data_IF_024410777168
#
_entry.id   IF_024410777168
#
_cell.length_a   1.000
_cell.length_b   1.000
_cell.length_c   1.000
_cell.angle_alpha   90.00
_cell.angle_beta   90.00
_cell.angle_gamma   90.00
#
_symmetry.space_group_name_H-M   'P 1'
#
loop_
_entity.id
_entity.type
_entity.pdbx_description
1 polymer ?
#
# COMPACT_ATOMS: atom_id res chain seq x y z
N UNK A 1 -64.54 0.83 107.24
CA UNK A 1 -64.26 0.68 105.58
C UNK A 1 -65.10 -1.16 105.77
N UNK A 2 -65.97 -1.31 104.61
CA UNK A 2 -66.93 -2.20 104.41
C UNK A 2 -65.44 -3.23 103.96
N UNK A 3 -65.79 -4.49 104.04
CA UNK A 3 -64.62 -5.60 103.83
C UNK A 3 -65.04 -6.04 102.15
N UNK A 4 -66.00 -5.00 101.55
CA UNK A 4 -66.52 -4.98 100.10
C UNK A 4 -65.07 -4.23 99.44
N UNK A 5 -65.20 -2.90 100.19
CA UNK A 5 -64.15 -1.71 99.88
C UNK A 5 -62.68 -2.66 100.19
N UNK A 6 -61.95 -3.58 100.69
CA UNK A 6 -60.35 -3.76 100.66
C UNK A 6 -60.63 -4.99 99.37
N UNK A 7 -61.58 -5.70 99.61
CA UNK A 7 -61.77 -6.44 98.09
C UNK A 7 -61.51 -6.06 96.86
N UNK A 8 -62.12 -4.53 96.63
CA UNK A 8 -62.11 -3.74 95.16
C UNK A 8 -60.59 -3.39 95.23
N UNK A 9 -60.14 -2.93 96.46
CA UNK A 9 -58.64 -2.37 96.24
C UNK A 9 -57.57 -3.56 95.74
N UNK A 10 -57.88 -4.53 96.61
CA UNK A 10 -56.85 -6.01 96.61
C UNK A 10 -57.02 -5.99 94.49
N UNK A 11 -57.98 -6.17 94.24
CA UNK A 11 -58.65 -6.61 92.62
C UNK A 11 -57.67 -5.49 92.25
N UNK A 12 -57.72 -4.39 92.12
CA UNK A 12 -57.52 -3.21 91.56
C UNK A 12 -55.95 -3.12 91.09
N UNK A 13 -55.57 -3.54 92.85
CA UNK A 13 -53.89 -3.52 92.73
C UNK A 13 -53.67 -5.06 91.49
N UNK A 14 -53.86 -5.60 92.03
CA UNK A 14 -53.59 -7.18 91.07
C UNK A 14 -53.84 -6.98 89.28
N UNK A 15 -54.78 -5.84 89.05
CA UNK A 15 -54.98 -5.67 87.51
C UNK A 15 -53.75 -4.32 87.34
N UNK A 16 -53.44 -3.41 88.40
CA UNK A 16 -52.58 -2.52 87.93
C UNK A 16 -50.81 -3.40 88.12
N UNK A 17 -50.86 -4.47 88.76
CA UNK A 17 -49.50 -5.59 88.18
C UNK A 17 -49.88 -5.96 87.15
N UNK A 18 -50.65 -6.64 86.89
CA UNK A 18 -50.78 -7.24 85.53
C UNK A 18 -50.29 -6.23 84.19
N UNK A 19 -50.77 -4.93 84.12
CA UNK A 19 -50.60 -3.72 83.23
C UNK A 19 -49.07 -3.63 83.51
N UNK A 20 -48.32 -2.84 84.47
CA UNK A 20 -47.28 -2.82 84.70
C UNK A 20 -45.88 -4.49 84.22
N UNK A 21 -46.56 -4.89 84.55
CA UNK A 21 -45.82 -6.73 83.83
C UNK A 21 -45.57 -7.02 82.68
N UNK A 22 -47.27 -6.72 81.40
CA UNK A 22 -47.49 -6.45 80.31
C UNK A 22 -46.60 -5.19 79.38
N UNK A 23 -46.74 -4.18 80.14
CA UNK A 23 -46.03 -2.89 79.53
C UNK A 23 -44.50 -3.06 79.84
N UNK A 24 -44.17 -4.00 80.22
CA UNK A 24 -42.74 -4.23 80.57
C UNK A 24 -42.00 -5.33 80.05
N UNK A 25 -43.04 -6.28 79.42
CA UNK A 25 -42.72 -7.22 78.39
C UNK A 25 -43.02 -6.68 76.97
N UNK A 26 -43.60 -5.74 76.88
CA UNK A 26 -44.04 -5.49 75.24
C UNK A 26 -42.55 -4.32 75.70
N UNK A 27 -42.26 -3.38 76.20
CA UNK A 27 -41.26 -2.80 76.08
C UNK A 27 -40.04 -3.62 75.96
N UNK A 28 -39.47 -5.06 76.36
CA UNK A 28 -38.69 -5.76 76.21
C UNK A 28 -38.55 -6.31 74.81
N UNK A 29 -40.16 -6.61 74.57
CA UNK A 29 -40.31 -7.16 72.85
C UNK A 29 -39.46 -6.29 71.89
N UNK A 30 -40.14 -4.45 71.93
CA UNK A 30 -40.00 -3.52 71.45
C UNK A 30 -38.19 -3.40 70.88
N UNK A 31 -37.67 -3.18 72.52
CA UNK A 31 -36.24 -3.10 72.51
C UNK A 31 -35.65 -4.24 71.77
N UNK A 32 -36.19 -5.31 71.69
CA UNK A 32 -35.43 -6.56 71.28
C UNK A 32 -35.39 -6.57 69.74
N UNK A 33 -36.49 -6.17 69.02
CA UNK A 33 -36.68 -6.21 67.80
C UNK A 33 -36.23 -4.84 67.30
N UNK A 34 -35.82 -3.55 67.38
CA UNK A 34 -35.19 -2.47 67.30
C UNK A 34 -34.13 -3.01 67.22
N UNK A 35 -33.21 -3.49 68.17
CA UNK A 35 -31.86 -3.89 68.01
C UNK A 35 -31.71 -5.09 66.81
N UNK A 36 -32.54 -5.98 66.97
CA UNK A 36 -32.17 -6.91 65.68
C UNK A 36 -32.46 -6.35 64.59
N UNK A 37 -33.26 -5.11 64.58
CA UNK A 37 -33.32 -4.29 63.09
C UNK A 37 -32.47 -3.67 62.80
N UNK A 38 -31.32 -2.79 64.15
CA UNK A 38 -30.10 -2.02 63.67
C UNK A 38 -28.93 -3.32 63.45
N UNK A 39 -29.70 -4.27 64.05
CA UNK A 39 -27.96 -4.85 63.71
C UNK A 39 -27.89 -5.79 62.23
N UNK A 40 -29.37 -6.23 61.96
CA UNK A 40 -29.65 -6.87 60.48
C UNK A 40 -28.91 -5.18 59.24
N UNK A 41 -28.75 -4.33 59.60
CA UNK A 41 -28.98 -3.09 58.65
C UNK A 41 -27.29 -3.31 58.79
N UNK A 42 -26.69 -2.80 60.00
CA UNK A 42 -25.43 -2.96 60.25
C UNK A 42 -24.46 -4.04 59.62
N UNK A 43 -25.28 -4.90 59.74
CA UNK A 43 -24.36 -6.99 58.89
C UNK A 43 -24.34 -6.29 57.33
N UNK A 44 -25.71 -5.74 56.80
CA UNK A 44 -26.01 -5.68 55.45
C UNK A 44 -24.98 -4.49 55.04
N UNK A 45 -24.83 -3.48 55.50
CA UNK A 45 -23.98 -2.28 55.42
C UNK A 45 -22.24 -2.94 54.95
N UNK A 46 -22.15 -3.57 56.65
CA UNK A 46 -20.94 -4.33 56.69
C UNK A 46 -20.34 -5.32 55.11
N UNK A 47 -21.77 -6.00 54.38
CA UNK A 47 -21.42 -6.68 53.24
C UNK A 47 -20.95 -6.21 52.26
N UNK A 48 -21.96 -4.60 52.09
CA UNK A 48 -21.78 -4.13 50.79
C UNK A 48 -20.49 -3.19 50.59
N UNK A 49 -19.68 -2.75 52.02
CA UNK A 49 -18.27 -2.67 52.55
C UNK A 49 -17.46 -3.20 52.01
N UNK A 50 -17.55 -4.73 52.27
CA UNK A 50 -16.72 -5.80 51.53
C UNK A 50 -16.62 -5.92 50.15
N UNK A 51 -17.98 -5.98 49.70
CA UNK A 51 -18.18 -6.07 48.13
C UNK A 51 -16.97 -4.73 47.38
N UNK A 52 -17.52 -3.41 47.86
CA UNK A 52 -16.98 -2.13 47.26
C UNK A 52 -15.87 -2.04 47.12
N UNK A 53 -14.88 -3.02 48.62
CA UNK A 53 -13.61 -3.26 49.05
C UNK A 53 -13.10 -4.34 47.72
N UNK A 54 -13.80 -5.47 47.65
CA UNK A 54 -13.29 -6.32 46.60
C UNK A 54 -13.52 -5.79 45.09
N UNK A 55 -14.46 -4.79 44.80
CA UNK A 55 -14.58 -4.21 43.41
C UNK A 55 -13.18 -3.18 43.42
N UNK A 56 -12.76 -2.61 44.43
CA UNK A 56 -11.58 -1.31 44.51
C UNK A 56 -10.40 -2.35 44.18
N UNK A 57 -9.92 -3.42 44.79
CA UNK A 57 -9.29 -4.52 44.36
C UNK A 57 -9.21 -4.99 43.07
N UNK A 58 -9.87 -4.91 42.66
CA UNK A 58 -10.09 -5.80 40.90
C UNK A 58 -9.97 -4.62 39.95
N UNK A 59 -10.51 -3.11 39.90
CA UNK A 59 -10.02 -1.92 39.63
C UNK A 59 -8.67 -1.89 40.24
N UNK A 60 -7.29 -1.84 40.71
CA UNK A 60 -6.28 -1.58 41.17
C UNK A 60 -5.36 -2.45 39.82
N UNK A 61 -5.88 -3.66 40.66
CA UNK A 61 -5.12 -4.65 39.67
C UNK A 61 -5.45 -4.60 38.14
N UNK A 62 -6.53 -4.18 37.39
CA UNK A 62 -7.36 -4.08 36.05
C UNK A 62 -5.90 -2.57 35.48
N UNK A 63 -5.85 -1.60 36.87
CA UNK A 63 -4.89 -0.38 36.39
C UNK A 63 -3.20 -0.67 36.04
N UNK A 64 -2.64 -1.20 37.01
CA UNK A 64 -1.25 -2.68 36.86
C UNK A 64 -0.99 -2.92 35.80
N UNK A 65 -2.40 -3.77 35.25
CA UNK A 65 -2.14 -4.83 33.89
C UNK A 65 -1.94 -3.45 32.56
N UNK A 66 -2.68 -2.55 32.74
CA UNK A 66 -2.64 -1.57 31.95
C UNK A 66 -1.63 -0.80 31.77
N UNK A 67 -0.82 -0.23 32.44
CA UNK A 67 0.76 0.87 33.07
C UNK A 67 1.39 0.03 32.32
N UNK A 68 1.21 -1.78 32.66
CA UNK A 68 2.23 -2.73 32.28
C UNK A 68 2.23 -2.70 30.42
N UNK A 69 1.00 -2.32 29.89
CA UNK A 69 1.02 -2.69 28.64
C UNK A 69 1.31 -1.45 28.12
N UNK A 70 0.82 -0.10 28.22
CA UNK A 70 1.71 0.90 28.35
C UNK A 70 2.77 1.60 27.95
N UNK A 71 3.52 1.05 29.15
CA UNK A 71 5.34 0.66 29.23
C UNK A 71 5.34 -0.12 28.09
N UNK A 72 4.96 -1.22 27.75
CA UNK A 72 5.74 -2.39 26.39
C UNK A 72 5.32 -1.40 25.53
N UNK A 73 4.23 -0.87 25.07
CA UNK A 73 4.18 -0.20 23.95
C UNK A 73 5.31 0.95 24.06
N UNK A 74 5.14 1.78 24.96
CA UNK A 74 6.31 2.99 24.95
C UNK A 74 7.67 2.37 24.24
N UNK A 75 8.09 1.40 24.90
CA UNK A 75 9.55 0.47 24.59
C UNK A 75 9.41 0.12 23.15
N UNK A 76 7.90 -0.32 22.71
CA UNK A 76 8.09 -0.75 20.99
C UNK A 76 8.21 0.64 20.25
N UNK A 77 7.45 1.38 20.31
CA UNK A 77 7.45 2.94 19.99
C UNK A 77 9.02 3.22 19.76
N UNK A 78 9.65 3.05 20.97
CA UNK A 78 11.07 3.18 21.22
C UNK A 78 11.93 2.41 19.96
N UNK A 79 11.61 1.37 20.35
CA UNK A 79 12.65 0.91 19.56
C UNK A 79 12.42 0.61 17.75
N UNK A 80 10.95 0.99 17.66
CA UNK A 80 10.91 1.50 15.77
C UNK A 80 10.99 2.61 15.56
N UNK A 81 11.15 3.65 16.34
CA UNK A 81 11.98 5.30 15.92
C UNK A 81 13.18 4.94 15.87
N UNK A 82 13.95 4.30 16.71
CA UNK A 82 15.61 3.90 16.49
C UNK A 82 15.92 2.86 14.76
N UNK A 83 14.24 2.07 14.83
CA UNK A 83 14.80 1.24 13.24
C UNK A 83 14.52 2.83 12.35
N UNK A 84 13.56 3.73 11.99
CA UNK A 84 13.31 4.55 11.64
C UNK A 84 14.28 5.26 11.30
N UNK A 85 14.91 5.35 12.35
CA UNK A 85 16.67 6.85 12.04
C UNK A 85 17.73 6.00 11.66
N UNK A 86 17.93 4.66 11.54
CA UNK A 86 18.60 3.75 10.91
C UNK A 86 18.69 3.86 9.21
N UNK A 87 16.92 3.67 9.23
CA UNK A 87 16.81 3.52 7.84
C UNK A 87 16.79 4.67 6.85
N UNK A 88 16.61 6.30 7.73
CA UNK A 88 16.67 7.40 7.37
C UNK A 88 18.35 7.65 6.92
N UNK A 89 19.47 7.37 7.97
CA UNK A 89 20.76 7.47 7.42
C UNK A 89 21.07 6.05 6.55
N UNK A 90 20.49 5.22 6.12
CA UNK A 90 21.18 4.81 5.14
C UNK A 90 20.51 5.33 4.07
N UNK A 91 19.39 5.71 3.79
CA UNK A 91 18.61 6.69 2.18
C UNK A 91 20.04 7.93 2.27
N UNK A 92 19.78 8.77 3.54
CA UNK A 92 20.90 9.53 3.12
C UNK A 92 22.04 9.16 2.14
N UNK A 93 23.11 8.19 2.54
CA UNK A 93 24.14 7.48 2.49
C UNK A 93 24.08 7.16 1.48
N UNK A 94 23.00 6.34 0.34
CA UNK A 94 22.43 5.89 -0.81
C UNK A 94 22.77 7.47 -1.41
N UNK A 95 21.53 8.39 -1.15
CA UNK A 95 21.79 9.70 -1.93
C UNK A 95 23.05 10.52 -2.13
N UNK A 96 24.05 10.37 -1.14
CA UNK A 96 25.16 10.64 -1.38
C UNK A 96 26.07 10.07 -1.81
N UNK A 97 26.22 9.14 -2.18
CA UNK A 97 26.32 7.94 -3.49
C UNK A 97 26.22 8.30 -5.12
N UNK A 98 24.63 8.16 -4.81
CA UNK A 98 24.36 8.46 -6.19
C UNK A 98 24.63 9.92 -6.74
N UNK A 99 25.05 11.12 -6.08
CA UNK A 99 25.62 12.20 -5.95
C UNK A 99 27.18 12.10 -6.40
N UNK A 100 27.77 11.08 -5.59
CA UNK A 100 29.19 10.95 -6.07
C UNK A 100 29.33 10.61 -7.25
N UNK A 101 28.81 9.26 -8.06
CA UNK A 101 28.27 8.79 -9.05
C UNK A 101 27.89 9.56 -10.20
N UNK A 102 27.13 10.49 -10.35
CA UNK A 102 26.68 11.07 -11.21
C UNK A 102 27.93 12.05 -11.34
N UNK A 103 28.60 13.03 -9.95
CA UNK A 103 29.46 13.46 -10.64
C UNK A 103 30.45 13.16 -11.29
N UNK A 104 31.11 11.49 -11.14
CA UNK A 104 32.10 11.05 -11.76
C UNK A 104 31.56 10.83 -12.93
N UNK A 105 30.28 10.51 -13.66
CA UNK A 105 30.23 10.33 -15.02
C UNK A 105 30.05 11.73 -15.38
N UNK A 106 29.57 12.53 -15.13
CA UNK A 106 29.83 14.15 -15.72
C UNK A 106 31.21 14.60 -15.33
N UNK A 107 32.16 14.15 -14.94
CA UNK A 107 33.42 14.50 -14.92
C UNK A 107 33.83 13.44 -16.26
N UNK A 108 33.19 12.26 -16.62
CA UNK A 108 33.81 11.56 -17.53
C UNK A 108 33.39 11.67 -19.27
N UNK A 109 32.04 12.35 -18.84
CA UNK A 109 31.68 12.79 -20.14
C UNK A 109 32.41 14.75 -20.79
N UNK A 110 32.52 15.27 -19.88
CA UNK A 110 33.56 16.54 -19.95
C UNK A 110 34.97 15.89 -20.59
N UNK A 111 35.65 15.28 -20.20
CA UNK A 111 36.75 14.75 -20.71
C UNK A 111 36.70 13.75 -22.13
N UNK A 112 35.52 13.67 -22.46
CA UNK A 112 35.01 12.99 -23.63
C UNK A 112 34.77 14.12 -24.41
N UNK A 113 34.13 15.05 -24.15
CA UNK A 113 33.52 16.33 -25.11
C UNK A 113 35.28 17.01 -25.42
N UNK A 114 36.28 17.22 -24.36
CA UNK A 114 37.51 17.55 -24.71
C UNK A 114 38.08 16.96 -25.20
N UNK A 115 38.43 15.58 -25.70
CA UNK A 115 39.24 14.98 -26.31
C UNK A 115 38.39 14.88 -27.83
N UNK A 116 37.02 15.23 -27.96
CA UNK A 116 36.73 15.30 -29.03
C UNK A 116 36.60 16.61 -30.05
N UNK A 117 36.63 17.69 -29.12
CA UNK A 117 36.75 19.05 -29.30
C UNK A 117 38.70 19.22 -29.77
N UNK A 118 39.64 18.50 -29.19
CA UNK A 118 40.87 18.91 -29.38
C UNK A 118 40.92 18.00 -30.93
N UNK A 119 40.43 16.96 -31.20
CA UNK A 119 40.64 16.26 -32.32
C UNK A 119 40.13 16.91 -33.31
N UNK A 120 39.07 17.17 -33.16
CA UNK A 120 38.22 18.76 -34.49
C UNK A 120 38.93 19.49 -34.72
N UNK A 121 39.73 20.09 -33.48
CA UNK A 121 40.89 21.57 -33.61
C UNK A 121 41.96 20.76 -34.95
N UNK A 122 42.30 19.54 -34.13
CA UNK A 122 43.87 19.32 -34.84
C UNK A 122 43.25 18.83 -36.65
N UNK A 123 42.08 18.29 -36.85
CA UNK A 123 41.34 17.71 -38.60
C UNK A 123 41.22 19.27 -38.64
N UNK A 124 40.83 20.44 -38.21
CA UNK A 124 40.29 21.84 -38.69
C UNK A 124 42.07 22.22 -39.28
N UNK A 125 42.77 22.35 -38.51
CA UNK A 125 44.22 22.75 -38.20
C UNK A 125 44.82 22.19 -39.77
N UNK A 126 44.56 20.87 -39.69
CA UNK A 126 45.16 19.90 -40.33
C UNK A 126 44.79 20.50 -42.68
N UNK A 127 43.24 20.71 -42.12
CA UNK A 127 42.88 21.60 -43.08
C UNK A 127 42.65 22.79 -43.86
N UNK A 128 43.33 24.21 -42.35
CA UNK A 128 43.79 24.98 -42.90
C UNK A 128 44.96 25.25 -43.32
N UNK A 129 45.98 24.03 -43.22
CA UNK A 129 47.24 23.97 -43.49
C UNK A 129 47.35 23.78 -45.23
N UNK A 130 46.05 22.59 -45.57
CA UNK A 130 46.10 22.17 -46.76
C UNK A 130 46.28 23.16 -47.85
N UNK A 131 44.63 24.19 -47.07
CA UNK A 131 44.65 25.26 -48.03
C UNK A 131 45.13 26.60 -48.28
N UNK A 132 46.10 26.80 -47.25
CA UNK A 132 47.05 27.46 -46.86
C UNK A 132 47.81 27.72 -48.50
N UNK A 133 48.66 25.65 -48.36
CA UNK A 133 49.45 25.41 -49.41
C UNK A 133 49.40 25.46 -50.70
N UNK A 134 48.15 25.02 -50.98
CA UNK A 134 46.82 25.31 -52.23
C UNK A 134 46.84 26.50 -52.76
N UNK A 135 46.65 28.00 -51.80
CA UNK A 135 46.57 29.35 -52.02
C UNK A 135 47.84 29.80 -52.32
N UNK A 136 49.39 29.18 -51.75
CA UNK A 136 50.55 29.43 -51.81
C UNK A 136 50.84 29.04 -53.60
N UNK A 137 49.98 27.34 -53.90
CA UNK A 137 50.73 26.95 -55.19
C UNK A 137 50.06 27.39 -56.40
N UNK A 138 48.56 28.50 -56.01
CA UNK A 138 47.69 28.89 -57.20
C UNK A 138 48.61 30.31 -57.05
N UNK A 139 49.17 31.03 -56.21
CA UNK A 139 49.34 32.20 -56.32
C UNK A 139 50.56 32.08 -57.21
N UNK A 140 51.58 31.23 -57.14
CA UNK A 140 53.04 30.62 -57.54
C UNK A 140 52.59 30.15 -59.37
N UNK A 141 51.49 29.67 -59.27
CA UNK A 141 51.14 29.34 -61.09
C UNK A 141 50.91 30.36 -61.94
N UNK A 142 49.57 31.44 -61.02
CA UNK A 142 49.14 32.58 -61.27
C UNK A 142 51.03 33.80 -61.65
N UNK A 143 52.12 33.79 -60.98
CA UNK A 143 52.80 34.16 -61.24
C UNK A 143 53.77 33.73 -62.90
N UNK A 144 53.88 32.57 -62.59
CA UNK A 144 54.21 31.49 -63.88
C UNK A 144 53.46 32.38 -65.23
N UNK A 145 51.81 31.93 -65.45
CA UNK A 145 51.25 32.56 -66.14
C UNK A 145 51.56 33.74 -66.51
N UNK A 146 51.36 34.83 -65.69
CA UNK A 146 52.02 36.63 -65.80
C UNK A 146 53.46 36.31 -66.42
N UNK A 147 54.33 35.98 -66.12
CA UNK A 147 55.40 36.27 -66.51
C UNK A 147 56.01 35.56 -67.72
N UNK A 148 54.79 34.40 -68.27
CA UNK A 148 54.99 33.61 -69.76
C UNK A 148 53.99 34.32 -71.26
N UNK A 149 53.31 35.37 -69.95
CA UNK A 149 52.43 36.19 -71.41
C UNK A 149 53.34 37.68 -71.50
N UNK A 150 54.23 38.02 -70.54
CA UNK A 150 55.27 38.79 -71.17
C UNK A 150 55.99 38.53 -72.04
N UNK A 151 56.66 37.28 -72.12
CA UNK A 151 57.33 36.12 -72.99
C UNK A 151 56.60 36.94 -74.23
N UNK A 152 55.49 35.85 -74.12
CA UNK A 152 54.76 36.19 -75.81
C UNK A 152 54.45 37.16 -75.97
N UNK A 153 54.20 38.44 -75.32
CA UNK A 153 54.21 40.08 -75.78
C UNK A 153 55.39 40.56 -76.20
N UNK A 154 56.48 40.13 -75.80
CA UNK A 154 57.94 40.25 -76.12
C UNK A 154 58.32 39.77 -77.84
N UNK A 155 57.69 38.52 -77.87
CA UNK A 155 57.95 37.47 -79.48
C UNK A 155 57.37 38.47 -80.43
N UNK A 156 56.06 38.62 -79.87
CA UNK A 156 55.42 39.50 -80.71
C UNK A 156 55.81 40.72 -80.71
N UNK A 157 55.91 41.60 -80.16
CA UNK A 157 56.74 42.65 -80.10
C UNK A 157 57.97 42.96 -81.17
N UNK A 158 58.97 41.61 -80.71
CA UNK A 158 60.07 41.53 -81.53
C UNK A 158 59.81 40.97 -83.29
N UNK A 159 58.31 40.54 -83.25
CA UNK A 159 58.17 40.19 -84.80
C UNK A 159 57.18 41.64 -85.20
N UNK A 160 56.84 41.97 -84.65
CA UNK A 160 55.81 43.40 -84.88
C UNK A 160 56.59 44.66 -85.31
N UNK A 161 58.34 44.70 -84.74
CA UNK A 161 58.93 45.93 -84.98
C UNK A 161 59.89 46.00 -86.33
N UNK A 162 58.78 45.50 -87.30
CA UNK A 162 59.34 45.45 -88.17
C UNK A 162 58.63 46.74 -89.49
N UNK A 163 57.25 46.99 -88.67
CA UNK A 163 56.41 47.74 -89.75
C UNK A 163 55.41 49.05 -88.09
N UNK A 164 55.87 50.04 -88.04
CA UNK A 164 55.31 51.43 -88.06
C UNK A 164 54.70 51.58 -86.80
N UNK A 165 55.98 52.59 -86.42
CA UNK A 165 55.84 53.52 -86.12
C UNK A 165 54.25 54.26 -86.34
N UNK A 166 53.43 55.14 -85.18
CA UNK A 166 52.78 56.06 -85.08
C UNK A 166 51.33 55.96 -83.99
N UNK A 167 51.68 57.15 -83.01
CA UNK A 167 50.73 57.39 -82.59
C UNK A 167 49.75 57.45 -82.26
N UNK A 168 48.71 56.93 -81.28
CA UNK A 168 47.92 57.86 -80.31
C UNK A 168 47.45 57.93 -79.20
N UNK A 169 47.79 59.29 -78.43
CA UNK A 169 47.51 59.69 -77.47
C UNK A 169 46.18 59.96 -77.10
N UNK A 170 44.78 59.44 -76.12
CA UNK A 170 44.33 59.83 -76.00
C UNK A 170 43.96 59.61 -74.08
N UNK A 171 44.00 60.01 -72.87
CA UNK A 171 42.94 61.00 -71.91
C UNK A 171 42.83 59.76 -70.95
N UNK A 172 43.18 59.61 -70.06
CA UNK A 172 42.60 59.02 -68.59
C UNK A 172 41.60 59.87 -68.28
N UNK A 173 40.04 58.80 -67.79
CA UNK A 173 39.80 59.64 -66.71
C UNK A 173 38.96 58.46 -65.71
N UNK A 174 39.35 57.99 -64.63
CA UNK A 174 38.65 57.54 -63.47
C UNK A 174 36.77 57.18 -63.56
N UNK A 175 36.40 56.18 -63.03
CA UNK A 175 35.54 55.79 -61.76
C UNK A 175 35.88 54.47 -61.32
N UNK A 176 36.64 54.57 -60.23
CA UNK A 176 35.96 52.72 -59.44
C UNK A 176 35.47 53.46 -58.39
N UNK A 177 34.21 52.87 -58.21
CA UNK A 177 33.32 52.26 -56.98
C UNK A 177 33.56 51.06 -56.30
N UNK A 178 34.22 50.41 -55.01
CA UNK A 178 33.97 49.29 -54.08
C UNK A 178 32.45 48.68 -54.45
N UNK A 179 32.16 47.37 -54.54
CA UNK A 179 30.90 46.94 -54.40
C UNK A 179 31.43 46.04 -52.51
N UNK A 180 30.73 46.68 -51.53
CA UNK A 180 31.18 45.75 -50.11
C UNK A 180 30.08 44.82 -50.24
N UNK A 181 30.28 43.22 -50.11
CA UNK A 181 29.62 42.72 -49.89
C UNK A 181 29.58 42.78 -47.87
N UNK A 182 28.59 43.04 -47.37
CA UNK A 182 28.31 42.90 -46.31
C UNK A 182 27.99 41.58 -45.75
N UNK A 183 28.71 39.89 -45.13
CA UNK A 183 28.34 39.32 -44.46
C UNK A 183 28.05 39.36 -43.20
N UNK A 184 26.51 39.50 -42.58
CA UNK A 184 25.89 39.90 -41.29
C UNK A 184 25.65 38.52 -41.55
N UNK A 185 25.49 37.80 -40.77
CA UNK A 185 24.70 36.33 -40.52
C UNK A 185 24.44 36.55 -38.71
N UNK A 186 22.99 37.35 -38.74
CA UNK A 186 22.24 37.34 -37.50
C UNK A 186 22.12 36.13 -37.12
N UNK A 187 22.34 35.52 -35.91
CA UNK A 187 22.49 34.32 -34.98
C UNK A 187 21.91 34.91 -33.97
N UNK A 188 20.32 35.23 -33.80
CA UNK A 188 19.67 35.30 -32.46
C UNK A 188 18.72 35.34 -32.37
N UNK A 189 17.77 34.27 -32.20
CA UNK A 189 16.13 34.25 -31.65
C UNK A 189 15.69 33.34 -32.42
N UNK A 190 15.67 32.17 -30.74
CA UNK A 190 14.61 30.85 -30.61
C UNK A 190 14.35 31.66 -29.15
N UNK A 191 12.45 31.64 -29.36
CA UNK A 191 12.06 31.43 -28.13
C UNK A 191 11.80 30.42 -27.36
N UNK A 192 12.18 30.38 -26.35
CA UNK A 192 11.92 29.67 -24.67
C UNK A 192 11.06 30.26 -24.51
N UNK A 193 9.59 29.65 -24.86
CA UNK A 193 8.35 29.45 -23.95
C UNK A 193 7.92 28.10 -23.23
N UNK A 194 8.23 27.37 -22.54
CA UNK A 194 7.77 26.86 -21.09
C UNK A 194 7.53 27.25 -19.87
N UNK A 195 6.59 27.34 -19.57
CA UNK A 195 6.00 27.36 -18.33
C UNK A 195 4.62 28.17 -17.86
N UNK A 196 4.04 27.19 -18.32
CA UNK A 196 3.04 27.56 -17.86
C UNK A 196 1.78 25.95 -17.13
N UNK A 197 2.06 25.06 -16.51
CA UNK A 197 1.08 24.39 -15.66
C UNK A 197 1.65 24.48 -13.99
N UNK A 198 0.28 25.31 -13.31
CA UNK A 198 0.09 25.29 -11.67
C UNK A 198 -1.37 26.07 -11.85
N UNK A 199 -2.48 25.67 -11.04
CA UNK A 199 -2.51 24.63 -10.08
C UNK A 199 -3.99 24.21 -10.59
N UNK A 200 -4.54 22.78 -10.04
CA UNK A 200 -5.63 22.27 -9.52
C UNK A 200 -5.67 22.36 -8.23
N UNK A 201 -6.39 23.05 -7.39
CA UNK A 201 -7.02 22.74 -6.16
C UNK A 201 -8.00 21.67 -6.10
N UNK A 202 -7.80 20.76 -5.53
CA UNK A 202 -9.34 19.37 -5.36
C UNK A 202 -9.57 19.56 -4.03
N UNK A 203 -11.17 20.43 -3.88
CA UNK A 203 -12.01 20.43 -2.72
C UNK A 203 -11.97 19.30 -2.11
N UNK A 204 -11.66 18.65 -1.30
CA UNK A 204 -12.05 17.66 -0.34
C UNK A 204 -13.59 18.10 0.74
N UNK A 205 -14.64 17.03 0.29
CA UNK A 205 -15.58 17.41 1.25
C UNK A 205 -15.41 16.60 2.85
N UNK A 206 -15.55 17.06 3.36
CA UNK A 206 -15.13 16.12 4.90
C UNK A 206 -16.91 15.70 4.73
N UNK A 207 -16.88 14.11 5.64
CA UNK A 207 -18.16 13.87 6.07
C UNK A 207 -18.50 13.89 7.74
N UNK A 208 -19.30 14.23 8.08
CA UNK A 208 -19.71 14.11 9.53
C UNK A 208 -19.66 12.86 10.37
N UNK A 209 -18.71 12.95 11.32
CA UNK A 209 -18.62 12.05 12.27
C UNK A 209 -19.22 12.25 13.54
N UNK A 210 -20.84 12.60 13.29
CA UNK A 210 -21.42 12.72 14.53
C UNK A 210 -22.83 11.43 15.34
N UNK A 211 -22.08 10.26 14.56
CA UNK A 211 -22.79 9.21 14.77
C UNK A 211 -22.38 7.87 15.28
N UNK A 212 -21.05 8.12 17.00
CA UNK A 212 -21.60 6.64 17.08
C UNK A 212 -21.34 6.96 18.13
N UNK A 213 -22.31 6.62 19.44
CA UNK A 213 -22.43 6.71 20.52
C UNK A 213 -22.27 4.82 21.02
N UNK A 214 -21.79 4.10 21.69
CA UNK A 214 -22.41 2.81 21.99
C UNK A 214 -21.41 2.37 23.02
N UNK A 215 -20.97 2.63 24.29
CA UNK A 215 -20.16 1.76 25.38
C UNK A 215 -19.98 0.39 25.07
N UNK A 216 -18.31 -0.09 25.30
CA UNK A 216 -18.08 -1.21 25.35
C UNK A 216 -17.54 -1.38 26.83
N UNK A 217 -17.91 -2.29 27.25
CA UNK A 217 -17.46 -2.94 28.41
C UNK A 217 -17.27 -4.65 28.16
N UNK A 218 -15.64 -4.56 28.32
CA UNK A 218 -14.77 -5.76 28.07
C UNK A 218 -14.58 -6.83 29.36
N UNK A 219 -15.27 -7.86 29.09
CA UNK A 219 -14.68 -8.63 30.38
C UNK A 219 -13.72 -9.24 29.90
N UNK A 220 -12.62 -9.59 30.93
CA UNK A 220 -11.57 -10.59 30.31
C UNK A 220 -11.33 -11.84 30.97
N UNK A 221 -11.40 -13.36 30.47
CA UNK A 221 -11.41 -14.62 31.86
C UNK A 221 -10.73 -14.68 32.09
N UNK A 222 -11.00 -15.69 33.06
CA UNK A 222 -9.43 -15.71 34.28
C UNK A 222 -8.56 -16.52 33.89
N UNK A 223 -8.09 -17.37 31.98
CA UNK A 223 -7.52 -18.61 32.24
C UNK A 223 -6.20 -18.18 31.60
N UNK A 224 -5.95 -17.08 31.28
CA UNK A 224 -4.67 -16.72 30.80
C UNK A 224 -3.78 -16.28 31.86
N UNK A 225 -3.90 -15.96 33.36
CA UNK A 225 -2.92 -15.85 34.48
C UNK A 225 -1.93 -16.45 34.28
N UNK A 226 -1.49 -17.41 33.55
CA UNK A 226 -0.63 -18.88 34.16
C UNK A 226 0.24 -18.85 32.90
N UNK A 227 0.88 -18.81 32.44
CA UNK A 227 2.13 -19.59 31.21
C UNK A 227 3.48 -18.62 31.62
N UNK A 228 4.73 -19.59 31.99
CA UNK A 228 5.96 -19.23 31.82
C UNK A 228 6.11 -20.29 30.74
N UNK A 229 6.63 -19.31 29.77
CA UNK A 229 7.62 -19.85 28.58
C UNK A 229 9.19 -19.72 28.54
N UNK A 230 9.85 -20.74 28.29
CA UNK A 230 11.23 -20.10 28.40
C UNK A 230 11.70 -20.06 26.89
N UNK A 231 13.29 -19.09 26.60
CA UNK A 231 13.45 -18.75 25.69
C UNK A 231 14.03 -20.21 25.00
N UNK A 232 14.45 -20.09 23.61
CA UNK A 232 15.18 -21.08 22.99
C UNK A 232 16.04 -20.56 22.17
N UNK A 233 17.14 -20.16 21.89
CA UNK A 233 17.96 -19.84 20.83
C UNK A 233 18.19 -20.78 19.72
N UNK A 234 18.38 -19.81 18.52
CA UNK A 234 18.41 -20.32 17.16
C UNK A 234 19.70 -20.94 16.22
N UNK A 235 19.70 -21.80 15.52
CA UNK A 235 20.58 -22.68 15.15
C UNK A 235 21.05 -22.30 13.78
N UNK A 236 21.97 -21.38 13.67
CA UNK A 236 22.58 -21.30 12.20
C UNK A 236 22.94 -22.91 11.33
N UNK A 237 22.43 -22.56 10.37
CA UNK A 237 23.67 -21.97 9.24
C UNK A 237 23.01 -22.16 7.07
N UNK A 238 23.82 -21.46 6.31
CA UNK A 238 23.62 -21.34 5.36
C UNK A 238 24.16 -22.91 4.51
N UNK A 239 23.27 -22.96 3.75
CA UNK A 239 23.99 -23.43 1.99
C UNK A 239 23.57 -23.23 0.63
N UNK A 240 24.64 -22.40 -0.01
CA UNK A 240 24.14 -22.40 -1.10
C UNK A 240 24.39 -23.54 -2.07
N UNK A 241 23.33 -23.19 -3.47
CA UNK A 241 23.38 -24.29 -3.85
C UNK A 241 23.99 -23.10 -5.95
N UNK A 242 24.18 -24.35 -6.55
CA UNK A 242 24.86 -23.47 -7.98
C UNK A 242 24.06 -22.96 -8.88
N UNK A 243 24.35 -22.10 -9.65
CA UNK A 243 23.80 -21.95 -10.65
C UNK A 243 23.95 -22.58 -12.09
N UNK A 244 22.71 -22.94 -12.48
CA UNK A 244 23.06 -23.46 -14.35
C UNK A 244 22.59 -22.50 -15.14
N UNK A 245 23.61 -22.93 -16.47
CA UNK A 245 23.54 -22.37 -17.31
C UNK A 245 22.89 -22.19 -18.04
N UNK A 246 22.40 -21.12 -18.87
CA UNK A 246 21.54 -20.91 -20.26
C UNK A 246 22.07 -21.48 -21.73
N UNK A 247 21.34 -22.22 -22.59
CA UNK A 247 21.37 -22.29 -23.77
C UNK A 247 20.11 -21.24 -24.28
N UNK A 248 20.79 -20.91 -25.48
CA UNK A 248 20.09 -19.91 -26.59
C UNK A 248 19.07 -20.73 -27.56
N UNK A 249 17.75 -20.47 -27.71
CA UNK A 249 17.04 -20.95 -28.83
C UNK A 249 16.73 -19.73 -29.73
N UNK A 250 16.63 -20.09 -31.08
CA UNK A 250 16.17 -19.61 -32.31
C UNK A 250 14.69 -19.08 -32.78
N UNK A 251 14.91 -17.61 -33.28
CA UNK A 251 13.94 -16.92 -34.08
C UNK A 251 13.90 -17.72 -35.40
N UNK A 252 12.20 -18.02 -35.75
CA UNK A 252 11.68 -18.10 -36.76
C UNK A 252 9.90 -18.15 -37.22
N UNK A 253 9.87 -16.40 -37.53
CA UNK A 253 8.54 -16.99 -38.56
C UNK A 253 6.64 -17.32 -38.71
N UNK A 254 5.74 -16.29 -37.99
CA UNK A 254 5.04 -15.41 -38.58
C UNK A 254 4.31 -16.43 -39.85
N UNK A 255 2.70 -16.44 -39.58
CA UNK A 255 1.60 -16.30 -40.55
C UNK A 255 0.66 -16.49 -39.96
N UNK A 256 -0.34 -15.30 -39.63
CA UNK A 256 -2.04 -15.28 -39.12
C UNK A 256 -2.84 -14.66 -40.81
N UNK A 257 -3.99 -15.65 -40.50
CA UNK A 257 -5.20 -14.76 -40.64
C UNK A 257 -5.86 -13.83 -40.40
N UNK A 258 -6.67 -12.61 -40.33
CA UNK A 258 -7.45 -11.48 -39.74
C UNK A 258 -8.83 -12.17 -39.46
N UNK A 259 -9.56 -12.09 -38.95
CA UNK A 259 -10.89 -11.27 -39.21
C UNK A 259 -11.46 -11.24 -37.45
N UNK A 260 -12.19 -10.08 -37.50
CA UNK A 260 -13.33 -9.89 -36.49
C UNK A 260 -12.92 -9.19 -35.38
N UNK A 261 -13.58 -8.02 -35.24
CA UNK A 261 -13.05 -6.86 -34.38
C UNK A 261 -14.32 -6.77 -32.98
N UNK A 262 -13.65 -6.97 -32.05
CA UNK A 262 -14.13 -6.52 -30.77
C UNK A 262 -12.60 -6.08 -29.92
N UNK A 263 -12.46 -4.72 -29.65
CA UNK A 263 -11.74 -4.11 -28.71
C UNK A 263 -11.53 -5.04 -27.40
N UNK A 264 -11.35 -6.27 -27.15
CA UNK A 264 -10.90 -6.65 -25.67
C UNK A 264 -9.07 -5.98 -25.52
N UNK A 265 -8.70 -5.26 -24.51
CA UNK A 265 -7.47 -5.33 -24.15
C UNK A 265 -7.52 -6.33 -24.02
N UNK A 266 -6.57 -7.42 -24.47
CA UNK A 266 -5.95 -8.70 -24.11
C UNK A 266 -4.46 -8.54 -23.29
N UNK A 267 -5.06 -8.23 -22.01
CA UNK A 267 -3.28 -7.73 -21.17
C UNK A 267 -3.41 -9.26 -21.22
N UNK A 268 -2.06 -9.62 -21.69
CA UNK A 268 -1.57 -11.21 -21.88
C UNK A 268 -1.55 -11.36 -20.04
N UNK A 269 -1.78 -12.13 -19.16
CA UNK A 269 -1.57 -12.51 -18.01
C UNK A 269 0.20 -12.76 -18.19
N UNK A 270 0.57 -12.01 -17.51
CA UNK A 270 1.91 -11.90 -17.38
C UNK A 270 2.76 -13.25 -16.43
N UNK A 271 2.96 -14.05 -17.48
CA UNK A 271 3.18 -15.41 -16.94
C UNK A 271 4.32 -14.98 -15.68
N UNK A 272 3.74 -14.45 -14.41
CA UNK A 272 4.56 -14.53 -13.49
C UNK A 272 5.28 -16.19 -13.17
N UNK A 273 6.59 -15.97 -13.06
CA UNK A 273 7.41 -17.43 -12.91
C UNK A 273 6.60 -18.25 -12.11
N UNK A 274 5.90 -18.85 -11.94
CA UNK A 274 5.08 -20.05 -10.21
C UNK A 274 7.20 -20.49 -9.98
N UNK A 275 7.29 -19.70 -9.07
CA UNK A 275 7.87 -20.36 -7.95
C UNK A 275 6.72 -20.98 -7.20
N UNK A 276 6.61 -21.79 -6.80
CA UNK A 276 5.70 -22.83 -5.85
C UNK A 276 5.88 -21.85 -4.76
N UNK A 277 5.02 -20.95 -4.60
CA UNK A 277 4.67 -20.05 -3.45
C UNK A 277 4.05 -21.09 -2.43
N UNK A 278 3.99 -21.46 -1.81
CA UNK A 278 3.33 -22.55 -0.84
C UNK A 278 2.51 -21.19 0.24
N UNK A 279 1.44 -21.42 -0.08
CA UNK A 279 0.67 -20.53 0.94
C UNK A 279 0.30 -21.29 2.24
N UNK A 280 0.42 -21.40 3.10
CA UNK A 280 0.09 -21.85 4.38
C UNK A 280 -1.44 -22.29 4.29
N UNK A 281 -1.48 -23.37 4.77
CA UNK A 281 -2.84 -23.67 4.73
C UNK A 281 -4.09 -24.53 3.70
N UNK A 282 -3.40 -24.45 2.40
CA UNK A 282 -3.69 -24.34 0.98
C UNK A 282 -4.07 -25.53 0.79
N UNK A 283 -3.61 -26.54 1.02
CA UNK A 283 -4.10 -28.02 1.71
C UNK A 283 -5.28 -28.40 2.12
N UNK A 284 -6.02 -27.53 3.47
CA UNK A 284 -7.78 -27.36 3.32
C UNK A 284 -8.64 -26.94 2.39
N UNK A 285 -8.19 -25.95 1.64
CA UNK A 285 -9.13 -25.57 0.41
C UNK A 285 -8.97 -26.34 -0.77
N UNK A 286 -7.54 -27.32 -1.02
CA UNK A 286 -7.54 -28.24 -2.05
C UNK A 286 -8.62 -29.94 -1.91
N UNK A 287 -8.54 -30.01 -0.38
CA UNK A 287 -9.53 -30.97 0.17
C UNK A 287 -10.92 -30.65 0.08
N UNK A 288 -11.12 -29.14 0.42
CA UNK A 288 -12.35 -28.43 0.45
C UNK A 288 -13.05 -28.51 -1.11
N UNK A 289 -12.47 -28.07 -1.63
CA UNK A 289 -13.04 -28.35 -3.50
C UNK A 289 -12.95 -29.23 -4.13
N UNK A 290 -11.97 -29.84 -3.79
CA UNK A 290 -11.30 -31.21 -4.68
C UNK A 290 -10.72 -31.18 -5.72
N UNK A 291 -9.73 -30.09 -5.43
CA UNK A 291 -8.76 -29.66 -6.69
C UNK A 291 -7.37 -29.53 -6.09
N UNK A 292 -6.72 -30.05 -6.85
CA UNK A 292 -5.22 -29.75 -6.24
C UNK A 292 -4.13 -29.08 -6.73
N UNK A 293 -4.11 -28.40 -7.96
CA UNK A 293 -3.34 -27.64 -8.51
C UNK A 293 -3.73 -26.23 -8.38
N UNK A 294 -3.24 -24.95 -8.46
CA UNK A 294 -3.83 -23.85 -8.60
C UNK A 294 -3.05 -22.77 -10.11
N UNK A 295 -3.40 -21.74 -10.31
CA UNK A 295 -3.11 -20.68 -11.00
C UNK A 295 -3.17 -19.25 -10.32
N UNK A 296 -1.78 -18.76 -9.95
CA UNK A 296 -2.34 -17.55 -9.44
C UNK A 296 -2.61 -16.06 -10.41
N UNK A 297 -4.01 -15.59 -10.17
CA UNK A 297 -3.95 -14.37 -11.16
C UNK A 297 -4.12 -13.29 -10.89
N UNK A 298 -3.80 -13.29 -9.58
CA UNK A 298 -3.74 -11.51 -8.95
C UNK A 298 -3.06 -11.93 -8.00
N UNK A 299 -2.35 -10.86 -7.62
CA UNK A 299 -1.85 -10.63 -6.44
C UNK A 299 -1.37 -9.05 -6.52
N UNK A 300 -2.04 -9.23 -4.81
CA UNK A 300 -1.62 -7.44 -4.51
C UNK A 300 -0.42 -6.63 -4.26
N UNK A 301 0.33 -7.60 -3.83
CA UNK A 301 2.05 -7.04 -3.79
C UNK A 301 2.85 -7.10 -5.21
N UNK A 302 2.10 -7.19 -6.11
CA UNK A 302 2.56 -6.64 -7.38
C UNK A 302 2.30 -5.48 -7.98
N UNK A 303 3.51 -4.32 -8.97
CA UNK A 303 2.94 -2.95 -9.19
C UNK A 303 1.40 -2.81 -9.99
N UNK A 304 0.43 -1.86 -9.15
CA UNK A 304 -1.18 -1.85 -9.45
C UNK A 304 -2.18 -3.09 -9.08
N UNK A 305 -1.72 -3.48 -8.16
CA UNK A 305 -1.96 -4.85 -7.49
C UNK A 305 -3.17 -4.27 -6.36
N UNK A 306 -3.38 -2.84 -6.68
CA UNK A 306 -4.57 -2.63 -5.94
C UNK A 306 -5.57 -1.94 -6.55
N UNK A 307 -5.54 -1.86 -8.46
CA UNK A 307 -7.00 -1.06 -9.08
C UNK A 307 -8.15 -2.12 -9.07
N UNK A 308 -9.17 -1.73 -8.69
CA UNK A 308 -10.36 -2.49 -9.58
C UNK A 308 -10.30 -3.08 -11.12
N UNK A 309 -9.64 -2.29 -11.81
CA UNK A 309 -9.98 -2.49 -12.90
C UNK A 309 -8.64 -3.99 -13.25
N UNK A 310 -7.28 -4.26 -12.82
CA UNK A 310 -6.79 -4.58 -12.79
C UNK A 310 -7.09 -5.91 -11.82
N UNK A 311 -7.97 -5.89 -10.61
CA UNK A 311 -8.58 -7.13 -9.93
C UNK A 311 -9.59 -7.97 -11.03
N UNK A 312 -10.73 -7.03 -11.46
CA UNK A 312 -11.49 -7.33 -11.88
C UNK A 312 -11.04 -7.88 -13.03
N UNK A 313 -10.44 -7.49 -13.84
CA UNK A 313 -9.71 -8.08 -15.86
C UNK A 313 -9.42 -9.53 -15.21
N UNK A 314 -8.60 -9.80 -13.76
CA UNK A 314 -7.79 -11.14 -13.55
C UNK A 314 -8.40 -11.93 -12.97
N UNK A 315 -9.89 -11.51 -12.68
CA UNK A 315 -10.88 -12.64 -11.97
C UNK A 315 -12.06 -13.22 -13.17
N UNK A 316 -12.21 -12.43 -14.00
CA UNK A 316 -13.31 -12.42 -14.94
C UNK A 316 -12.96 -13.65 -15.88
N UNK A 317 -14.20 -14.64 -16.30
CA UNK A 317 -14.47 -15.49 -16.52
C UNK A 317 -13.60 -16.55 -16.26
N UNK A 318 -13.29 -16.75 -15.05
CA UNK A 318 -12.30 -17.61 -14.02
C UNK A 318 -13.42 -18.15 -13.72
N UNK A 319 -13.58 -19.82 -12.76
CA UNK A 319 -14.00 -20.23 -12.31
C UNK A 319 -13.44 -21.14 -10.78
N UNK A 320 -14.00 -21.59 -10.30
CA UNK A 320 -13.03 -21.94 -8.78
C UNK A 320 -11.88 -21.32 -8.02
N UNK A 321 -12.71 -19.71 -8.02
CA UNK A 321 -11.74 -18.60 -7.59
C UNK A 321 -11.30 -19.03 -5.92
N UNK A 322 -10.25 -19.09 -5.55
CA UNK A 322 -10.15 -18.51 -4.18
C UNK A 322 -9.47 -17.42 -3.97
N UNK A 323 -10.31 -16.63 -3.22
CA UNK A 323 -9.57 -15.32 -2.84
C UNK A 323 -8.89 -15.66 -1.48
N UNK A 324 -7.51 -15.53 -1.39
CA UNK A 324 -7.17 -15.26 0.16
C UNK A 324 -6.64 -14.04 0.33
N UNK A 325 -6.93 -13.57 1.79
CA UNK A 325 -6.79 -12.05 2.40
C UNK A 325 -5.48 -12.43 3.54
N UNK A 326 -4.68 -11.82 3.48
CA UNK A 326 -3.87 -11.79 4.49
C UNK A 326 -3.93 -10.39 5.61
N UNK A 327 -4.25 -10.20 6.89
CA UNK A 327 -4.59 -8.93 7.27
C UNK A 327 -3.13 -8.59 8.02
N UNK A 328 -3.32 -7.40 8.67
CA UNK A 328 -2.27 -6.98 9.57
C UNK A 328 -1.87 -7.77 10.71
N UNK A 329 -2.93 -8.38 10.89
CA UNK A 329 -2.28 -9.02 12.53
C UNK A 329 -2.08 -10.28 12.04
N UNK A 330 -1.47 -11.36 10.73
CA UNK A 330 -1.32 -11.78 10.42
C UNK A 330 -2.60 -13.05 10.58
N UNK A 331 -3.41 -12.92 10.16
CA UNK A 331 -4.37 -13.60 9.85
C UNK A 331 -4.59 -14.45 8.23
N UNK A 332 -5.13 -15.44 7.99
CA UNK A 332 -5.40 -15.81 6.66
C UNK A 332 -6.62 -16.33 6.65
N UNK A 333 -7.39 -15.61 5.67
CA UNK A 333 -8.65 -16.20 5.77
C UNK A 333 -9.27 -15.92 3.76
N UNK A 334 -10.43 -15.79 3.60
CA UNK A 334 -11.24 -15.58 2.32
C UNK A 334 -12.56 -16.43 2.22
N UNK A 335 -12.83 -16.47 0.79
CA UNK A 335 -13.96 -17.33 0.19
C UNK A 335 -13.46 -17.85 -0.64
N UNK A 336 -14.10 -18.72 -1.32
CA UNK A 336 -14.06 -19.47 -2.79
C UNK A 336 -15.40 -19.76 -3.37
N UNK A 337 -15.51 -19.73 -4.88
CA UNK A 337 -16.27 -19.99 -5.48
C UNK A 337 -16.43 -20.66 -6.61
N UNK A 338 -16.94 -21.72 -7.03
CA UNK A 338 -17.07 -22.72 -7.89
C UNK A 338 -17.40 -22.09 -9.29
N UNK A 339 -18.59 -21.12 -9.28
CA UNK A 339 -19.16 -21.14 -10.12
C UNK A 339 -18.32 -19.58 -11.02
N UNK A 340 -17.87 -19.48 -12.70
CA UNK A 340 -17.78 -18.93 -13.42
C UNK A 340 -18.23 -17.39 -13.12
N UNK A 341 -17.12 -16.37 -12.79
CA UNK A 341 -17.47 -14.56 -12.52
C UNK A 341 -17.24 -13.93 -14.26
N UNK A 342 -18.89 -14.31 -14.37
CA UNK A 342 -18.84 -13.91 -15.86
C UNK A 342 -19.48 -12.11 -16.13
N UNK A 343 -19.35 -11.23 -14.92
CA UNK A 343 -19.61 -10.13 -15.16
C UNK A 343 -19.35 -9.48 -13.78
N UNK A 344 -18.91 -7.98 -13.90
CA UNK A 344 -18.94 -7.39 -12.68
C UNK A 344 -20.30 -6.42 -12.10
N UNK A 345 -19.72 -5.87 -10.84
CA UNK A 345 -20.89 -4.98 -10.20
C UNK A 345 -22.15 -5.69 -10.11
N UNK A 346 -21.97 -7.03 -10.23
CA UNK A 346 -23.45 -7.70 -9.87
C UNK A 346 -23.20 -8.83 -8.56
N UNK A 347 -23.99 -9.56 -7.97
CA UNK A 347 -23.74 -10.47 -7.44
C UNK A 347 -24.04 -11.68 -7.54
N UNK A 348 -22.83 -12.77 -7.88
CA UNK A 348 -22.80 -13.89 -8.38
C UNK A 348 -22.89 -15.31 -7.74
N UNK A 349 -24.41 -15.57 -7.00
CA UNK A 349 -24.77 -16.32 -6.65
C UNK A 349 -24.06 -18.06 -6.99
N UNK A 350 -23.93 -18.49 -5.96
CA UNK A 350 -23.34 -20.20 -5.64
C UNK A 350 -23.35 -20.49 -4.91
N UNK A 351 -24.45 -21.82 -5.15
CA UNK A 351 -24.34 -22.99 -3.81
C UNK A 351 -23.48 -23.76 -3.56
N UNK A 352 -22.00 -23.45 -4.01
CA UNK A 352 -20.58 -24.30 -3.60
C UNK A 352 -19.89 -23.29 -3.20
N UNK A 353 -20.02 -21.88 -2.72
CA UNK A 353 -19.51 -20.94 -2.39
C UNK A 353 -19.29 -20.96 -0.71
N UNK A 354 -18.24 -20.92 -0.21
CA UNK A 354 -17.81 -21.02 1.25
C UNK A 354 -16.66 -19.78 1.51
N UNK A 355 -17.27 -19.58 2.73
CA UNK A 355 -15.82 -18.59 3.70
C UNK A 355 -14.50 -19.44 4.42
N UNK A 356 -13.94 -19.38 4.38
CA UNK A 356 -13.22 -19.92 5.51
C UNK A 356 -11.84 -18.96 5.81
N UNK A 357 -11.15 -19.67 6.97
CA UNK A 357 -10.29 -18.97 7.63
C UNK A 357 -9.00 -20.05 7.85
N UNK A 358 -7.93 -20.00 7.64
CA UNK A 358 -7.03 -20.63 7.54
C UNK A 358 -6.11 -20.97 8.89
N UNK A 359 -5.87 -19.46 8.94
CA UNK A 359 -4.74 -18.85 10.05
C UNK A 359 -5.39 -17.91 10.63
N UNK A 360 -5.14 -18.34 12.33
CA UNK A 360 -5.54 -16.64 13.25
C UNK A 360 -4.82 -17.00 14.47
N UNK A 361 -4.59 -15.77 15.58
CA UNK A 361 -3.58 -16.16 16.09
C UNK A 361 -4.00 -16.59 17.16
N UNK A 362 -4.97 -16.96 17.64
CA UNK A 362 -5.62 -17.97 18.99
C UNK A 362 -6.20 -18.89 18.30
N UNK A 363 -6.58 -18.95 17.32
CA UNK A 363 -7.13 -20.88 16.65
C UNK A 363 -6.51 -21.21 16.00
N UNK A 364 -6.58 -22.97 16.58
CA UNK A 364 -5.04 -23.61 15.92
C UNK A 364 -5.74 -24.49 14.75
N UNK A 365 -6.82 -24.57 14.50
CA UNK A 365 -7.83 -25.14 13.44
C UNK A 365 -8.08 -24.60 12.24
N UNK A 366 -7.77 -24.77 10.78
CA UNK A 366 -8.95 -23.96 9.38
C UNK A 366 -10.12 -23.98 9.91
N UNK A 367 -10.87 -23.26 9.34
CA UNK A 367 -12.29 -23.02 9.38
C UNK A 367 -12.78 -23.33 8.07
N UNK A 368 -13.86 -24.30 7.99
CA UNK A 368 -14.81 -23.71 6.50
C UNK A 368 -16.29 -23.57 6.95
N UNK A 369 -16.61 -22.25 6.12
CA UNK A 369 -18.26 -21.85 6.67
C UNK A 369 -18.94 -22.18 5.05
N UNK A 370 -20.04 -22.61 5.36
CA UNK A 370 -20.57 -23.21 4.77
C UNK A 370 -22.26 -21.70 4.36
N UNK A 371 -22.84 -21.47 3.51
CA UNK A 371 -24.08 -20.62 3.51
C UNK A 371 -24.92 -21.84 4.49
N UNK A 372 -26.14 -20.44 4.43
CA UNK A 372 -27.44 -21.24 5.49
C UNK A 372 -28.22 -21.89 4.09
N UNK A 373 -29.04 -22.88 4.22
CA UNK A 373 -29.55 -23.38 2.71
C UNK A 373 -30.65 -22.18 2.66
N UNK A 374 -31.10 -21.80 3.36
CA UNK A 374 -32.07 -20.34 3.09
C UNK A 374 -31.70 -19.27 1.93
N UNK A 375 -30.31 -19.04 1.99
CA UNK A 375 -29.60 -17.81 1.63
C UNK A 375 -28.73 -17.80 0.70
N UNK A 376 -29.00 -16.97 -0.58
CA UNK A 376 -28.59 -16.84 -1.75
C UNK A 376 -27.27 -15.77 -1.44
N UNK A 377 -25.96 -16.77 -1.48
CA UNK A 377 -24.98 -15.81 -1.52
C UNK A 377 -24.15 -16.05 -2.26
N UNK A 378 -22.93 -15.10 -2.39
CA UNK A 378 -21.64 -15.39 -3.30
C UNK A 378 -20.83 -14.11 -3.32
N UNK A 379 -20.26 -13.77 -4.80
CA UNK A 379 -19.28 -13.04 -4.64
C UNK A 379 -19.99 -11.66 -5.29
N UNK A 380 -19.30 -10.30 -5.00
CA UNK A 380 -19.74 -9.39 -5.64
C UNK A 380 -17.89 -8.41 -6.38
N UNK A 381 -18.10 -8.30 -7.44
CA UNK A 381 -16.34 -7.70 -7.34
C UNK A 381 -16.74 -6.19 -8.46
N UNK A 382 -16.28 -5.54 -7.61
CA UNK A 382 -16.33 -4.00 -7.81
C UNK A 382 -15.82 -3.61 -9.30
N UNK A 383 -15.98 -2.77 -10.36
CA UNK A 383 -15.08 -2.25 -11.68
C UNK A 383 -14.70 -1.36 -11.27
N UNK A 384 -15.43 -0.09 -10.44
CA UNK A 384 -15.38 1.38 -10.25
C UNK A 384 -15.09 1.83 -8.67
N UNK A 385 -15.72 1.05 -7.58
CA UNK A 385 -15.68 1.35 -6.56
C UNK A 385 -13.91 1.60 -6.20
N UNK A 386 -14.22 3.17 -5.38
CA UNK A 386 -12.60 3.96 -5.13
C UNK A 386 -12.01 3.11 -4.05
N UNK A 387 -12.81 1.91 -3.06
CA UNK A 387 -11.79 1.96 -2.24
C UNK A 387 -12.43 0.22 -2.00
N UNK A 388 -13.45 -0.43 -2.39
CA UNK A 388 -13.89 -1.95 -2.40
C UNK A 388 -13.24 -2.79 -3.67
N UNK A 389 -12.54 -3.92 -3.33
CA UNK A 389 -12.41 -4.68 -4.42
C UNK A 389 -13.66 -5.89 -4.69
N UNK A 390 -14.04 -6.33 -3.61
CA UNK A 390 -15.13 -6.90 -4.00
C UNK A 390 -15.55 -7.42 -2.21
N UNK A 391 -16.54 -8.24 -2.09
CA UNK A 391 -17.38 -8.61 -1.03
C UNK A 391 -17.96 -10.22 -1.50
N UNK A 392 -17.50 -11.30 -0.30
CA UNK A 392 -18.46 -12.17 -0.42
C UNK A 392 -19.98 -12.37 0.70
N UNK A 393 -21.27 -12.67 0.32
CA UNK A 393 -21.95 -13.11 1.13
C UNK A 393 -22.96 -12.13 0.68
N UNK A 394 -23.57 -11.34 1.02
CA UNK A 394 -25.16 -10.69 0.77
C UNK A 394 -25.10 -9.17 1.22
N UNK A 395 -24.71 -8.23 1.09
CA UNK A 395 -25.11 -7.18 1.39
C UNK A 395 -25.88 -6.24 2.42
N UNK A 396 -27.29 -7.12 2.36
CA UNK A 396 -28.21 -6.59 2.70
C UNK A 396 -28.45 -7.18 4.38
N UNK A 397 -27.75 -8.31 4.38
CA UNK A 397 -28.03 -9.43 5.61
C UNK A 397 -26.49 -9.90 5.88
N UNK A 398 -25.32 -9.61 5.46
CA UNK A 398 -24.38 -9.82 5.96
C UNK A 398 -23.21 -10.62 4.88
N UNK A 399 -22.24 -9.93 5.21
CA UNK A 399 -20.96 -10.15 4.31
C UNK A 399 -19.57 -9.42 4.84
N UNK A 400 -18.77 -10.34 4.00
CA UNK A 400 -17.26 -10.22 4.21
C UNK A 400 -16.72 -8.76 3.02
N UNK A 401 -16.37 -7.39 3.37
CA UNK A 401 -16.01 -6.85 2.45
C UNK A 401 -14.77 -6.53 2.57
N UNK A 402 -14.44 -6.89 0.95
CA UNK A 402 -12.69 -6.50 1.03
C UNK A 402 -12.02 -5.62 0.69
N UNK A 403 -11.28 -4.69 1.31
CA UNK A 403 -10.90 -3.52 0.54
C UNK A 403 -9.93 -3.38 0.07
N UNK A 404 -8.98 -2.46 -0.43
CA UNK A 404 -7.93 -2.24 -0.92
C UNK A 404 -7.45 -1.86 -0.01
N UNK A 405 -5.74 -2.81 0.08
CA UNK A 405 -4.64 -2.93 0.85
C UNK A 405 -4.46 -1.86 1.69
N UNK A 406 -4.50 -0.54 1.09
CA UNK A 406 -4.23 0.64 1.52
C UNK A 406 -5.40 1.81 2.49
N UNK A 407 -6.58 0.27 2.85
CA UNK A 407 -7.43 0.66 3.11
C UNK A 407 -7.99 0.20 4.15
N UNK A 408 -7.82 1.04 5.70
CA UNK A 408 -8.13 0.32 6.93
C UNK A 408 -9.60 -0.34 7.24
N UNK A 409 -10.49 -0.58 6.18
CA UNK A 409 -11.95 -0.41 6.50
C UNK A 409 -12.68 -1.68 5.64
N UNK A 410 -11.87 -2.87 5.70
CA UNK A 410 -11.89 -4.47 5.22
C UNK A 410 -12.74 -4.52 6.58
N UNK A 411 -14.10 -5.18 6.50
CA UNK A 411 -15.42 -5.70 7.33
C UNK A 411 -15.88 -7.03 7.48
N UNK A 412 -15.87 -8.02 8.25
CA UNK A 412 -16.98 -8.78 8.35
C UNK A 412 -18.88 -8.35 9.19
N UNK A 413 -19.12 -8.19 8.25
CA UNK A 413 -20.79 -7.59 8.40
C UNK A 413 -21.76 -8.80 8.86
N UNK A 414 -22.39 -8.90 10.06
CA UNK A 414 -23.54 -9.58 10.55
C UNK A 414 -23.61 -10.97 9.94
N UNK A 415 -22.19 -11.72 9.59
CA UNK A 415 -22.47 -13.11 9.08
C UNK A 415 -22.80 -14.14 9.78
N UNK A 416 -23.09 -13.79 10.72
CA UNK A 416 -24.55 -14.82 11.76
C UNK A 416 -26.20 -14.72 11.08
N UNK A 417 -26.19 -13.41 9.87
CA UNK A 417 -27.49 -13.97 9.11
C UNK A 417 -27.46 -14.42 8.35
N UNK A 418 -26.06 -14.58 7.51
CA UNK A 418 -26.21 -15.46 6.41
C UNK A 418 -25.29 -17.14 6.58
N UNK A 419 -24.58 -16.78 7.57
CA UNK A 419 -23.69 -18.07 8.00
C UNK A 419 -23.80 -18.48 9.06
N UNK A 420 -23.80 -19.82 9.90
CA UNK A 420 -23.74 -20.51 11.23
C UNK A 420 -22.62 -20.16 11.67
N UNK A 421 -21.49 -18.72 12.02
CA UNK A 421 -20.78 -18.44 12.28
C UNK A 421 -20.79 -16.82 13.29
N UNK A 422 -19.92 -16.20 13.97
CA UNK A 422 -19.91 -15.20 14.38
C UNK A 422 -18.77 -14.30 13.22
N UNK A 423 -19.65 -12.84 13.49
CA UNK A 423 -18.40 -11.61 12.63
C UNK A 423 -16.67 -12.38 13.40
N UNK A 424 -16.35 -12.27 14.30
CA UNK A 424 -15.16 -12.58 15.56
C UNK A 424 -14.38 -14.18 14.41
N UNK A 425 -15.06 -14.90 14.30
CA UNK A 425 -14.71 -16.54 13.83
C UNK A 425 -13.73 -16.17 12.53
N UNK A 426 -14.06 -15.42 11.56
CA UNK A 426 -13.03 -15.27 10.45
C UNK A 426 -11.77 -14.51 10.58
N UNK A 427 -11.30 -13.37 11.21
CA UNK A 427 -10.17 -12.85 11.36
C UNK A 427 -10.27 -12.08 12.87
N UNK A 428 -11.14 -11.97 13.71
CA UNK A 428 -11.65 -12.13 14.86
C UNK A 428 -11.78 -10.34 15.25
N UNK A 429 -11.57 -9.65 13.91
CA UNK A 429 -12.03 -8.55 14.17
C UNK A 429 -13.99 -7.85 14.91
N UNK A 430 -14.60 -8.96 15.03
CA UNK A 430 -15.95 -9.05 15.20
C UNK A 430 -17.14 -7.84 14.78
N UNK A 431 -16.75 -7.76 13.52
CA UNK A 431 -17.28 -5.91 12.61
C UNK A 431 -16.32 -4.85 12.67
N UNK A 432 -15.35 -4.93 13.59
CA UNK A 432 -14.25 -3.63 13.04
C UNK A 432 -13.90 -3.66 12.26
N UNK A 433 -13.48 -2.42 12.04
CA UNK A 433 -12.30 -2.39 10.24
C UNK A 433 -11.03 -3.15 10.68
N UNK A 434 -10.82 -3.72 9.41
CA UNK A 434 -9.14 -4.22 9.32
C UNK A 434 -8.75 -3.89 8.72
N UNK A 435 -7.16 -3.94 8.68
CA UNK A 435 -6.21 -3.58 7.53
C UNK A 435 -5.91 -4.92 6.55
N UNK A 436 -5.59 -4.38 5.54
CA UNK A 436 -5.38 -5.62 4.54
C UNK A 436 -3.63 -5.67 4.03
N UNK A 437 -2.87 -6.76 4.40
CA UNK A 437 -1.85 -6.38 3.89
C UNK A 437 -1.42 -6.72 2.07
N UNK A 438 -2.51 -7.72 2.01
CA UNK A 438 -2.18 -9.03 0.80
C UNK A 438 -3.49 -9.59 0.24
N UNK A 439 -3.61 -9.30 -0.71
CA UNK A 439 -4.75 -10.35 -1.18
C UNK A 439 -4.04 -11.17 -2.81
N UNK A 440 -4.47 -12.63 -2.93
CA UNK A 440 -3.89 -12.99 -3.84
C UNK A 440 -5.34 -13.74 -3.93
N UNK A 441 -5.38 -13.79 -5.12
CA UNK A 441 -6.66 -14.54 -6.07
C UNK A 441 -5.98 -16.21 -6.63
N UNK A 442 -6.15 -16.93 -6.67
CA UNK A 442 -6.21 -18.62 -6.93
C UNK A 442 -7.40 -18.70 -8.20
N UNK A 443 -6.88 -19.88 -9.08
CA UNK A 443 -7.94 -20.62 -9.37
C UNK A 443 -7.48 -22.03 -9.26
N UNK A 444 -8.06 -22.58 -8.77
CA UNK A 444 -7.63 -24.09 -8.65
C UNK A 444 -8.34 -24.81 -10.25
N UNK A 445 -7.50 -26.05 -10.01
CA UNK A 445 -7.85 -26.92 -11.24
C UNK A 445 -7.19 -28.33 -10.92
#
# INVERSE_FOLDING_TARGET
MSESHYKSIESIQKDMKLIIKELNEHNSDVKEVVQMSIYSKMMKTQQEYNEYEKAIKELEEMIEEKENLLNIHKNSIKILTEILLQYQNEINYLEQKENDEKEYYNTFIDKLIEIEETKKNNEINTIEQKYSNLKNEFELKKKQISNSHITIEQEEYEKENVNERKNIEINEKEITQPIEISNTINTNSIPKDINQLNEIEEEYDMYDETKFTGSVTTIVPPQFAQSSCKVVEPPHTLNKLPIKTIVPIDKQNIKQPINQQEKSIHINPQHVNQTEEQFEGINYIENWCGLKNHLILFDSSLPNGNSNETFASSVLNHSNIVILVFDSLGNIFGGYMKKPIQKTDSLIIDSNHFLFSLKKKNYLQPLQVLPKKDKLVGLYVHSTNKNELCYFGDEDNGWLSIQKTTIPKSVCCSLNMVYDIDNSMINGSNGEGFLIDRIVVLEMK
#
